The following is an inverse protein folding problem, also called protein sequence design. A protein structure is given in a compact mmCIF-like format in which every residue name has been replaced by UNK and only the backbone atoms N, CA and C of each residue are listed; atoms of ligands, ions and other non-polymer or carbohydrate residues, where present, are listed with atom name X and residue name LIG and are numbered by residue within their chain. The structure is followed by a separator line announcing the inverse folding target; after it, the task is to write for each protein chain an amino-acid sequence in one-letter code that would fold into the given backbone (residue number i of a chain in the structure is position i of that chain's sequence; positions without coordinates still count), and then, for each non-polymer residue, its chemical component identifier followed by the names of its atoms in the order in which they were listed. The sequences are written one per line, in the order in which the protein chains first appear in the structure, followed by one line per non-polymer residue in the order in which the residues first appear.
data_IF_426982575210
#
_entry.id   IF_426982575210
#
_cell.length_a   1.000
_cell.length_b   1.000
_cell.length_c   1.000
_cell.angle_alpha   90.00
_cell.angle_beta   90.00
_cell.angle_gamma   90.00
#
_symmetry.space_group_name_H-M   'P 1'
#
loop_
_entity.id
_entity.type
_entity.pdbx_description
1 polymer ?
#
# COMPACT_ATOMS: atom_id res chain seq x y z
N UNK A 1 -1.72 -65.16 -46.89
CA UNK A 1 -2.85 -65.32 -46.12
C UNK A 1 -2.09 -65.30 -44.92
N UNK A 2 -2.57 -65.23 -43.62
CA UNK A 2 -2.19 -64.36 -42.46
C UNK A 2 -1.14 -65.37 -41.50
N UNK A 3 -0.09 -65.43 -40.80
CA UNK A 3 0.09 -65.58 -39.32
C UNK A 3 1.00 -64.44 -38.38
N UNK A 4 0.49 -64.36 -37.30
CA UNK A 4 1.64 -64.05 -36.44
C UNK A 4 2.62 -64.35 -35.74
N UNK A 5 3.60 -63.44 -35.73
CA UNK A 5 4.65 -64.60 -34.83
C UNK A 5 6.19 -63.35 -34.52
N UNK A 6 5.53 -62.68 -33.25
CA UNK A 6 7.03 -62.80 -32.20
C UNK A 6 8.11 -62.64 -32.84
N UNK A 7 9.15 -61.36 -32.38
CA UNK A 7 9.85 -60.96 -31.96
C UNK A 7 10.30 -59.97 -30.97
N UNK A 8 10.19 -60.59 -30.15
CA UNK A 8 10.73 -59.59 -29.05
C UNK A 8 12.29 -59.87 -28.82
N UNK A 9 13.35 -59.05 -29.10
CA UNK A 9 14.78 -58.53 -28.53
C UNK A 9 15.31 -57.98 -29.43
N UNK A 10 15.44 -56.14 -28.71
CA UNK A 10 16.40 -55.30 -28.88
C UNK A 10 16.36 -54.21 -27.74
N UNK A 11 15.90 -54.51 -27.04
CA UNK A 11 16.42 -53.40 -25.39
C UNK A 11 18.20 -54.05 -25.20
N UNK A 12 18.91 -53.24 -25.61
CA UNK A 12 20.63 -53.12 -25.10
C UNK A 12 21.17 -52.42 -26.14
N UNK A 13 21.66 -51.15 -25.85
CA UNK A 13 23.13 -50.34 -26.33
C UNK A 13 22.47 -48.92 -27.28
N UNK A 14 22.17 -48.30 -25.47
CA UNK A 14 22.41 -46.74 -25.95
C UNK A 14 22.18 -45.71 -24.50
N UNK A 15 22.76 -46.32 -23.48
CA UNK A 15 22.54 -46.19 -22.01
C UNK A 15 24.22 -45.10 -22.43
N UNK A 16 24.33 -43.85 -22.60
CA UNK A 16 25.51 -43.35 -22.06
C UNK A 16 25.64 -41.43 -22.61
N UNK A 17 24.98 -41.04 -22.37
CA UNK A 17 25.13 -39.17 -22.14
C UNK A 17 24.92 -38.49 -20.56
N UNK A 18 25.80 -38.52 -19.82
CA UNK A 18 26.00 -37.68 -18.43
C UNK A 18 24.78 -37.02 -18.44
N UNK A 19 24.42 -37.45 -17.20
CA UNK A 19 24.01 -37.12 -15.96
C UNK A 19 24.44 -35.88 -15.58
N UNK A 20 24.45 -34.29 -16.22
CA UNK A 20 24.70 -32.99 -15.36
C UNK A 20 23.62 -33.15 -14.06
N UNK A 21 23.87 -32.64 -12.83
CA UNK A 21 23.25 -32.33 -11.69
C UNK A 21 22.84 -31.18 -12.27
N UNK A 22 21.60 -30.94 -12.45
CA UNK A 22 20.75 -29.67 -11.88
C UNK A 22 20.54 -29.12 -10.90
N UNK A 23 21.49 -28.08 -10.74
CA UNK A 23 21.58 -27.38 -9.15
C UNK A 23 20.00 -26.60 -9.11
N UNK A 24 18.96 -26.84 -8.27
CA UNK A 24 18.37 -26.10 -8.36
C UNK A 24 18.99 -25.37 -7.40
N UNK A 25 18.93 -24.41 -8.19
CA UNK A 25 19.30 -22.82 -7.10
C UNK A 25 18.16 -22.65 -6.11
N UNK A 26 18.49 -23.18 -4.83
CA UNK A 26 17.54 -23.02 -4.09
C UNK A 26 17.50 -21.06 -3.89
N UNK A 27 16.65 -20.56 -4.84
CA UNK A 27 16.35 -19.02 -4.92
C UNK A 27 15.65 -18.82 -3.42
N UNK A 28 16.73 -18.47 -2.36
CA UNK A 28 16.28 -17.87 -1.27
C UNK A 28 15.54 -16.91 -1.23
N UNK A 29 14.29 -16.74 -0.84
CA UNK A 29 13.13 -15.56 -1.00
C UNK A 29 14.40 -14.70 -0.71
N UNK A 30 14.14 -13.10 -1.77
CA UNK A 30 15.15 -11.67 -1.24
C UNK A 30 14.46 -11.40 -0.15
N UNK A 31 15.34 -11.00 0.89
CA UNK A 31 14.98 -10.53 2.49
C UNK A 31 13.33 -9.31 2.02
N UNK A 32 13.21 -9.51 2.85
CA UNK A 32 11.60 -8.30 2.79
C UNK A 32 12.35 -6.98 2.40
N UNK A 33 11.93 -6.12 1.66
CA UNK A 33 11.74 -4.40 1.73
C UNK A 33 12.41 -4.15 2.65
N UNK A 34 12.89 -3.18 3.18
CA UNK A 34 12.84 -2.02 4.67
C UNK A 34 12.90 -1.11 3.94
N UNK A 35 12.18 0.09 4.12
CA UNK A 35 11.56 1.32 3.39
C UNK A 35 12.51 2.24 4.34
N UNK A 36 13.42 2.79 3.83
CA UNK A 36 13.86 4.03 4.28
C UNK A 36 12.75 5.06 4.80
N UNK A 37 13.28 6.20 5.70
CA UNK A 37 11.98 7.39 6.01
C UNK A 37 12.12 8.15 4.17
N UNK A 38 13.23 8.30 3.80
CA UNK A 38 12.55 9.03 2.31
C UNK A 38 11.57 8.49 1.67
N UNK A 39 11.50 7.13 1.68
CA UNK A 39 10.62 6.42 0.64
C UNK A 39 9.59 6.00 1.41
N UNK A 40 9.34 6.23 2.42
CA UNK A 40 8.01 6.50 3.30
C UNK A 40 7.51 7.42 2.88
N UNK A 41 8.13 8.69 3.37
CA UNK A 41 7.92 10.09 3.24
C UNK A 41 6.95 10.06 1.92
N UNK A 42 8.00 10.00 0.78
CA UNK A 42 7.49 9.61 -0.31
C UNK A 42 5.75 9.34 -0.73
N UNK A 43 6.33 8.02 -0.03
CA UNK A 43 5.43 7.26 -0.80
C UNK A 43 3.52 7.72 -0.08
N UNK A 44 3.80 8.08 1.15
CA UNK A 44 2.10 8.21 2.39
C UNK A 44 2.35 9.76 1.87
N UNK A 45 3.16 10.58 1.36
CA UNK A 45 2.94 12.17 0.88
C UNK A 45 1.39 12.20 0.18
N UNK A 46 1.24 11.05 -1.01
CA UNK A 46 0.02 11.59 -1.63
C UNK A 46 -1.50 11.04 -0.78
N UNK A 47 -1.67 10.29 0.21
CA UNK A 47 -2.59 10.18 1.36
C UNK A 47 -2.79 10.51 2.23
N UNK A 48 -1.46 10.97 3.02
CA UNK A 48 -1.48 11.09 4.64
C UNK A 48 -2.60 12.57 5.22
N UNK A 49 -2.82 13.07 4.43
CA UNK A 49 -4.37 14.21 4.46
C UNK A 49 -5.15 13.95 4.42
N UNK A 50 -5.67 12.14 4.08
CA UNK A 50 -7.18 12.36 3.89
C UNK A 50 -7.24 11.86 5.47
N UNK A 51 -8.87 11.92 5.46
CA UNK A 51 -9.59 11.29 6.74
C UNK A 51 -9.36 9.91 7.34
N UNK A 52 -8.87 9.93 8.63
CA UNK A 52 -8.29 8.66 9.22
C UNK A 52 -9.21 7.54 8.54
N UNK A 53 -10.56 7.79 8.97
CA UNK A 53 -11.16 6.40 8.19
C UNK A 53 -11.05 5.52 6.93
N UNK A 54 -10.62 7.39 6.21
CA UNK A 54 -10.31 6.91 4.65
C UNK A 54 -8.93 6.34 4.01
N UNK A 55 -7.93 7.24 5.28
CA UNK A 55 -6.55 6.56 5.22
C UNK A 55 -6.31 4.79 5.71
N UNK A 56 -7.23 4.41 6.88
CA UNK A 56 -7.07 3.18 7.16
C UNK A 56 -7.59 1.93 5.83
N UNK A 57 -8.64 2.26 5.35
CA UNK A 57 -9.07 1.94 4.79
C UNK A 57 -8.60 1.56 2.96
N UNK A 58 -7.60 2.42 2.87
CA UNK A 58 -6.41 2.64 2.22
C UNK A 58 -5.29 1.94 1.87
N UNK A 59 -4.70 2.05 3.26
CA UNK A 59 -3.87 1.40 3.78
C UNK A 59 -3.86 -0.27 4.08
N UNK A 60 -5.35 -0.53 4.43
CA UNK A 60 -5.66 -2.61 4.50
C UNK A 60 -5.69 -2.86 2.87
N UNK A 61 -6.50 -1.83 2.20
CA UNK A 61 -7.14 -2.39 1.01
C UNK A 61 -6.19 -2.30 -0.42
N UNK A 62 -4.76 -1.70 0.41
CA UNK A 62 -3.60 -2.14 -0.40
C UNK A 62 -2.67 -3.48 -0.10
N UNK A 63 -2.97 -4.12 0.68
CA UNK A 63 -2.60 -5.61 1.60
C UNK A 63 -3.06 -6.47 0.71
N UNK A 64 -4.54 -5.98 -0.35
CA UNK A 64 -5.13 -6.89 -1.06
C UNK A 64 -5.43 -6.68 -2.74
N UNK A 65 -3.75 -5.97 -3.42
CA UNK A 65 -4.12 -5.65 -4.80
C UNK A 65 -4.80 -6.37 -5.57
N UNK A 66 -5.11 -7.83 -5.69
CA UNK A 66 -5.87 -8.39 -6.81
C UNK A 66 -7.39 -8.12 -6.45
N UNK A 67 -7.81 -7.74 -5.41
CA UNK A 67 -9.10 -7.74 -5.07
C UNK A 67 -9.60 -5.68 -5.64
N UNK A 68 -8.84 -5.42 -5.41
CA UNK A 68 -8.39 -3.49 -6.01
C UNK A 68 -8.73 -3.23 -6.90
N UNK A 69 -7.83 -4.28 -8.22
CA UNK A 69 -8.58 -4.47 -9.50
C UNK A 69 -9.02 -4.98 -10.31
N UNK A 70 -9.93 -6.18 -9.44
CA UNK A 70 -11.12 -6.53 -9.61
C UNK A 70 -12.14 -5.42 -9.10
N UNK A 71 -12.62 -4.89 -7.96
CA UNK A 71 -13.16 -3.81 -7.85
C UNK A 71 -13.04 -2.35 -8.57
N UNK A 72 -11.75 -2.35 -8.93
CA UNK A 72 -12.21 -1.21 -10.49
C UNK A 72 -12.75 -1.87 -11.48
N UNK A 73 -12.49 -2.68 -12.47
CA UNK A 73 -13.17 -3.23 -13.40
C UNK A 73 -14.71 -3.24 -12.57
N UNK A 74 -15.16 -4.54 -11.60
CA UNK A 74 -16.89 -4.19 -11.21
C UNK A 74 -17.44 -2.24 -11.76
N UNK A 75 -16.68 -1.38 -11.22
CA UNK A 75 -17.40 -0.56 -11.48
C UNK A 75 -17.31 0.76 -12.81
N UNK A 76 -16.29 0.17 -13.25
CA UNK A 76 -15.96 0.55 -14.78
C UNK A 76 -17.08 -0.19 -15.47
N UNK A 77 -17.32 -1.44 -15.37
CA UNK A 77 -18.74 -2.23 -16.14
C UNK A 77 -19.59 -1.97 -15.88
N UNK A 78 -20.00 -0.67 -14.66
CA UNK A 78 -21.38 -0.64 -14.28
C UNK A 78 -21.63 1.14 -13.53
N UNK A 79 -21.13 2.08 -15.25
CA UNK A 79 -21.03 3.46 -15.04
C UNK A 79 -21.95 3.98 -14.07
N UNK A 80 -23.23 3.79 -13.87
CA UNK A 80 -24.69 4.21 -13.47
C UNK A 80 -25.02 3.26 -12.19
N UNK A 81 -24.15 2.36 -11.78
CA UNK A 81 -24.38 1.66 -10.35
C UNK A 81 -23.57 3.05 -8.87
N UNK A 82 -24.40 3.26 -8.31
CA UNK A 82 -24.09 4.16 -7.24
C UNK A 82 -25.15 4.16 -6.12
N UNK A 83 -24.33 4.39 -4.34
CA UNK A 83 -24.99 4.89 -3.37
C UNK A 83 -25.26 3.26 -2.74
N UNK A 84 -26.84 2.89 -2.86
CA UNK A 84 -27.17 1.74 -2.20
C UNK A 84 -27.05 0.33 -3.15
N UNK A 85 -27.19 0.58 -4.26
CA UNK A 85 -27.26 0.04 -5.43
C UNK A 85 -25.86 -0.82 -5.67
N UNK A 86 -24.74 -0.04 -5.39
CA UNK A 86 -23.86 -0.01 -5.67
C UNK A 86 -23.31 -1.13 -4.33
N UNK A 87 -23.25 -0.85 -3.26
CA UNK A 87 -23.58 -1.34 -2.01
C UNK A 87 -24.01 -2.59 -1.81
N UNK A 88 -25.21 -2.90 -2.04
CA UNK A 88 -26.07 -4.31 -2.24
C UNK A 88 -24.67 -4.95 -3.44
N UNK A 89 -24.51 -4.27 -4.65
CA UNK A 89 -24.07 -5.27 -5.69
C UNK A 89 -22.38 -6.03 -4.95
N UNK A 90 -21.98 -4.73 -4.27
CA UNK A 90 -20.56 -5.58 -3.78
C UNK A 90 -20.41 -6.27 -2.34
N UNK A 91 -21.54 -6.33 -1.65
CA UNK A 91 -21.56 -7.23 -0.73
C UNK A 91 -21.40 -8.82 -0.93
N UNK A 92 -21.92 -9.17 -1.47
CA UNK A 92 -21.48 -10.69 -1.95
C UNK A 92 -20.09 -10.89 -2.51
N UNK A 93 -19.11 -9.70 -3.01
CA UNK A 93 -17.96 -9.83 -3.48
C UNK A 93 -17.02 -10.56 -2.38
N UNK A 94 -16.17 -11.63 -2.63
CA UNK A 94 -15.10 -12.38 -1.86
C UNK A 94 -14.00 -11.04 -1.84
N UNK A 95 -14.07 -9.61 -1.25
CA UNK A 95 -13.62 -9.21 -0.79
C UNK A 95 -13.23 -8.42 0.50
N UNK A 96 -12.25 -7.81 0.93
CA UNK A 96 -12.04 -7.20 2.33
C UNK A 96 -13.10 -5.83 2.14
N UNK A 97 -13.55 -6.07 3.94
CA UNK A 97 -14.68 -4.62 4.05
C UNK A 97 -13.19 -3.63 3.59
N UNK A 98 -12.34 -3.37 3.63
CA UNK A 98 -11.79 -2.16 2.93
C UNK A 98 -11.62 -1.71 1.68
N UNK A 99 -11.15 -2.87 0.79
CA UNK A 99 -11.67 -3.02 -0.68
C UNK A 99 -13.04 -2.59 -0.55
N UNK A 100 -14.06 -2.99 -0.15
CA UNK A 100 -15.97 -2.93 -0.39
C UNK A 100 -16.28 -1.35 -0.58
N UNK A 101 -15.20 -0.92 1.10
CA UNK A 101 -15.71 0.73 1.30
C UNK A 101 -14.81 1.45 0.09
N UNK A 102 -13.84 1.46 -0.37
CA UNK A 102 -13.06 2.33 -1.15
C UNK A 102 -14.48 2.25 -2.65
N UNK A 103 -15.12 1.35 -3.01
CA UNK A 103 -16.02 1.51 -3.97
C UNK A 103 -16.24 2.72 -4.13
N UNK A 104 -17.10 3.09 -3.21
CA UNK A 104 -17.61 4.36 -2.85
C UNK A 104 -16.69 5.78 -2.91
N UNK A 105 -15.32 5.66 -3.37
CA UNK A 105 -14.49 6.65 -3.72
C UNK A 105 -13.42 5.82 -4.94
N UNK A 106 -14.45 6.01 -6.36
CA UNK A 106 -13.71 6.10 -7.33
C UNK A 106 -12.45 6.34 -7.81
N UNK A 107 -12.36 8.26 -7.17
CA UNK A 107 -11.00 8.61 -7.88
C UNK A 107 -9.63 7.78 -6.92
N UNK A 108 -9.89 7.52 -5.54
CA UNK A 108 -8.94 6.60 -4.51
C UNK A 108 -8.84 5.36 -5.46
N UNK A 109 -9.54 4.64 -5.58
CA UNK A 109 -9.89 3.33 -6.31
C UNK A 109 -9.24 3.06 -7.73
N UNK A 110 -9.32 4.30 -8.35
CA UNK A 110 -8.67 4.62 -9.69
C UNK A 110 -7.05 4.56 -9.62
N UNK A 111 -6.89 5.87 -8.51
CA UNK A 111 -5.63 5.82 -8.02
C UNK A 111 -4.72 4.58 -7.78
N UNK A 112 -4.89 3.81 -7.05
CA UNK A 112 -4.41 2.56 -6.74
C UNK A 112 -4.37 1.73 -7.51
N UNK A 113 -5.51 1.28 -8.84
CA UNK A 113 -5.09 0.25 -9.84
C UNK A 113 -4.29 0.76 -10.70
N UNK A 114 -4.33 2.48 -10.92
CA UNK A 114 -3.20 3.14 -11.80
C UNK A 114 -2.02 3.27 -11.45
N UNK A 115 -1.58 2.77 -10.25
CA UNK A 115 -0.30 2.83 -9.43
C UNK A 115 0.14 1.92 -8.56
N UNK A 116 -0.01 -0.09 -9.64
CA UNK A 116 0.15 -0.76 -8.68
C UNK A 116 1.38 -1.03 -8.02
N UNK A 117 2.82 -0.47 -8.39
CA UNK A 117 3.61 -0.53 -7.89
C UNK A 117 3.72 0.19 -6.57
N UNK A 118 3.43 1.40 -6.70
CA UNK A 118 3.04 1.80 -5.04
C UNK A 118 1.91 1.10 -4.22
N UNK A 119 1.23 0.66 -4.81
CA UNK A 119 0.17 0.22 -3.84
C UNK A 119 0.50 -1.39 -3.65
N UNK A 120 1.58 -1.91 -4.15
CA UNK A 120 2.18 -2.84 -3.82
C UNK A 120 3.08 -2.69 -2.63
N UNK A 121 3.86 -1.50 -2.66
CA UNK A 121 4.98 -1.21 -2.10
C UNK A 121 4.38 -0.49 -0.52
N UNK A 122 3.29 -0.07 -0.54
CA UNK A 122 2.27 0.83 0.18
C UNK A 122 1.61 -0.82 1.57
N UNK A 123 1.60 -1.41 0.49
CA UNK A 123 0.43 -2.63 1.69
C UNK A 123 2.04 -3.51 1.47
N UNK A 124 2.87 -3.76 1.35
CA UNK A 124 4.02 -4.14 2.24
C UNK A 124 4.33 -3.55 3.37
N UNK A 125 4.94 -2.22 2.99
CA UNK A 125 5.49 -1.19 4.17
C UNK A 125 4.81 -1.67 5.09
N UNK A 126 2.72 -1.42 5.07
CA UNK A 126 1.59 -1.34 5.99
C UNK A 126 2.35 -2.57 6.98
N UNK A 127 2.59 -3.93 6.20
CA UNK A 127 2.73 -5.12 6.80
C UNK A 127 3.83 -5.11 7.53
N UNK A 128 5.26 -4.76 6.99
CA UNK A 128 6.44 -5.12 7.52
C UNK A 128 6.76 -3.78 8.48
N UNK A 129 6.33 -2.74 8.69
CA UNK A 129 6.67 -1.48 8.68
C UNK A 129 5.39 -0.45 9.74
N UNK A 130 4.60 -1.40 10.23
CA UNK A 130 3.45 -0.52 10.46
C UNK A 130 3.57 0.55 11.72
N UNK A 131 4.73 0.66 12.36
CA UNK A 131 5.01 2.02 13.29
C UNK A 131 5.93 3.34 12.75
N UNK A 132 6.44 2.74 12.03
CA UNK A 132 7.21 4.07 11.15
C UNK A 132 5.83 4.28 9.97
N UNK A 133 5.00 3.72 9.04
CA UNK A 133 4.32 4.10 8.21
C UNK A 133 3.05 5.27 9.33
N UNK A 134 2.74 4.88 10.23
CA UNK A 134 1.77 5.72 10.99
C UNK A 134 2.76 7.06 11.96
N UNK A 135 3.61 6.44 11.67
CA UNK A 135 4.88 8.22 12.38
C UNK A 135 4.55 8.76 11.00
N UNK A 136 5.41 8.18 10.05
CA UNK A 136 5.41 9.14 8.71
C UNK A 136 3.93 9.98 8.48
N UNK A 137 2.92 9.51 8.57
CA UNK A 137 1.87 10.16 8.25
C UNK A 137 1.62 11.53 9.43
N UNK A 138 1.96 10.84 10.61
CA UNK A 138 1.75 11.91 11.59
C UNK A 138 3.05 13.34 11.24
N UNK A 139 4.58 12.84 11.34
CA UNK A 139 5.33 13.82 10.42
C UNK A 139 4.67 14.93 9.42
N UNK A 140 3.88 14.28 8.64
CA UNK A 140 3.48 14.27 6.95
C UNK A 140 2.24 15.58 7.10
N UNK A 141 1.76 15.11 8.67
CA UNK A 141 0.20 15.81 9.12
C UNK A 141 0.69 17.11 9.71
N UNK A 142 1.84 17.29 10.63
CA UNK A 142 2.19 18.37 11.57
C UNK A 142 3.13 19.00 10.20
N UNK A 143 3.59 18.91 9.78
CA UNK A 143 4.56 19.48 8.36
C UNK A 143 3.36 20.27 7.42
N UNK A 144 2.03 19.66 7.29
CA UNK A 144 0.92 20.43 6.51
C UNK A 144 0.58 21.31 7.92
N UNK A 145 0.23 21.23 8.71
CA UNK A 145 -0.33 22.55 10.02
C UNK A 145 0.88 23.04 10.10
N UNK A 146 2.23 22.97 10.28
CA UNK A 146 3.17 23.89 10.24
C UNK A 146 3.02 25.02 8.64
N UNK A 147 2.91 24.77 7.56
CA UNK A 147 2.99 25.07 6.37
C UNK A 147 1.58 25.82 6.19
N UNK A 148 0.56 25.33 7.09
CA UNK A 148 -0.76 26.20 6.81
C UNK A 148 -1.70 25.86 5.76
N UNK A 149 -1.40 24.30 5.37
CA UNK A 149 -2.46 23.80 4.05
C UNK A 149 -3.21 22.28 4.82
N UNK A 150 -2.91 21.85 5.93
CA UNK A 150 -3.74 21.39 6.49
C UNK A 150 -4.85 21.78 7.92
N UNK A 151 -5.84 22.49 7.69
CA UNK A 151 -7.29 23.19 8.47
C UNK A 151 -8.33 22.82 8.57
N UNK A 152 -9.07 22.76 9.51
CA UNK A 152 -10.39 22.68 9.82
C UNK A 152 -11.34 23.39 8.85
N UNK A 153 -12.15 22.81 7.93
CA UNK A 153 -12.66 23.25 6.87
C UNK A 153 -14.74 22.75 7.15
N UNK A 154 -15.79 23.11 6.16
CA UNK A 154 -16.51 22.66 6.52
C UNK A 154 -17.01 21.33 6.22
N UNK A 155 -16.29 21.09 5.53
CA UNK A 155 -15.41 19.12 4.98
C UNK A 155 -14.69 18.50 6.00
N UNK A 156 -13.99 18.94 6.69
CA UNK A 156 -13.14 18.54 7.99
C UNK A 156 -12.94 18.86 8.96
N UNK A 157 -12.87 18.59 9.90
CA UNK A 157 -12.07 18.72 11.05
C UNK A 157 -10.75 18.31 11.46
N UNK A 158 -9.98 19.19 11.68
CA UNK A 158 -8.43 18.69 12.15
C UNK A 158 -8.37 18.67 13.84
N UNK A 159 -8.27 17.91 14.41
CA UNK A 159 -7.57 18.15 15.77
C UNK A 159 -6.70 17.45 16.40
N UNK A 160 -5.83 18.55 17.08
CA UNK A 160 -4.55 17.75 17.72
C UNK A 160 -4.86 17.84 19.10
N UNK A 161 -4.70 16.12 19.37
CA UNK A 161 -4.97 15.59 20.80
C UNK A 161 -4.02 14.76 20.91
N UNK A 162 -2.81 15.18 21.82
CA UNK A 162 -1.65 14.78 22.90
C UNK A 162 -0.52 14.64 21.86
N UNK A 163 -0.34 15.59 20.84
CA UNK A 163 0.31 15.51 19.53
C UNK A 163 -0.11 13.96 18.58
N UNK A 164 -1.04 14.06 18.37
CA UNK A 164 -1.98 13.10 17.29
C UNK A 164 -2.54 14.23 16.71
N UNK A 165 -2.62 14.29 15.57
CA UNK A 165 -3.38 14.73 14.54
C UNK A 165 -4.00 14.02 13.17
N UNK A 166 -5.87 14.18 13.98
CA UNK A 166 -7.03 13.22 13.98
C UNK A 166 -7.18 14.11 13.00
N UNK A 167 -7.54 13.58 11.67
CA UNK A 167 -8.32 14.53 10.58
C UNK A 167 -9.84 13.43 10.32
N UNK A 168 -11.21 13.89 10.63
CA UNK A 168 -12.36 13.40 10.83
C UNK A 168 -13.03 14.55 9.70
N UNK A 169 -14.19 13.95 9.11
CA UNK A 169 -15.22 14.06 8.14
C UNK A 169 -16.28 14.82 9.31
N UNK A 170 -16.43 16.15 9.12
CA UNK A 170 -17.44 16.97 9.54
C UNK A 170 -19.02 16.40 10.05
N UNK A 171 -19.34 15.68 8.86
CA UNK A 171 -20.36 14.52 8.49
C UNK A 171 -19.98 13.22 8.67
N UNK A 172 -19.98 12.32 9.48
CA UNK A 172 -19.38 10.69 9.45
C UNK A 172 -20.36 9.96 7.97
N UNK A 173 -21.03 10.22 7.50
CA UNK A 173 -21.71 10.03 6.63
C UNK A 173 -21.38 10.83 5.32
N UNK A 174 -20.77 11.55 4.79
CA UNK A 174 -20.03 12.06 3.85
C UNK A 174 -18.56 12.39 4.11
N UNK A 175 -17.68 11.87 3.60
CA UNK A 175 -16.20 11.57 3.17
C UNK A 175 -15.70 12.53 1.94
N UNK A 176 -14.92 13.46 2.45
CA UNK A 176 -14.28 13.58 1.22
C UNK A 176 -13.20 13.26 1.02
N UNK A 177 -13.05 13.58 -0.17
CA UNK A 177 -11.20 12.83 -0.38
C UNK A 177 -10.19 14.09 -0.53
N UNK A 178 -9.20 14.91 -0.31
CA UNK A 178 -8.75 15.65 -0.47
C UNK A 178 -7.82 15.50 -1.32
N UNK A 179 -8.33 16.53 -2.47
CA UNK A 179 -7.05 16.84 -4.01
C UNK A 179 -6.18 18.03 -3.55
N UNK A 180 -4.77 17.69 -3.72
CA UNK A 180 -3.42 18.42 -3.44
C UNK A 180 -2.61 17.82 -4.06
N UNK A 181 -1.63 18.93 -3.79
CA UNK A 181 -0.48 18.50 -4.48
C UNK A 181 0.42 18.40 -3.41
N UNK A 182 1.23 17.64 -2.95
CA UNK A 182 2.09 17.23 -1.98
C UNK A 182 3.61 18.02 -1.84
N UNK A 183 3.99 18.51 -3.05
CA UNK A 183 4.65 19.74 -2.91
C UNK A 183 4.26 21.50 -2.14
N UNK A 184 3.11 21.34 -2.36
CA UNK A 184 2.18 22.61 -2.05
C UNK A 184 2.45 21.83 -0.56
N UNK A 185 1.39 21.43 -0.34
CA UNK A 185 0.38 20.53 0.69
C UNK A 185 2.08 20.87 1.81
N UNK A 186 3.35 20.21 1.97
CA UNK A 186 4.24 20.07 2.70
C UNK A 186 5.48 21.39 2.53
N UNK A 187 5.19 22.23 1.46
CA UNK A 187 5.94 23.03 1.38
C UNK A 187 7.62 22.07 0.60
N UNK A 188 8.86 22.91 0.85
CA UNK A 188 10.30 22.66 0.14
C UNK A 188 10.27 21.27 0.67
N UNK A 189 10.48 20.11 0.06
CA UNK A 189 10.82 18.71 0.61
C UNK A 189 11.93 18.33 0.46
N UNK A 190 11.96 18.29 2.00
CA UNK A 190 13.14 18.23 2.90
C UNK A 190 14.52 17.18 2.45
N UNK A 191 14.10 15.92 1.57
CA UNK A 191 14.62 15.08 1.68
C UNK A 191 15.58 15.83 -0.53
N UNK A 192 16.83 15.96 0.10
CA UNK A 192 17.50 16.39 -1.01
C UNK A 192 17.30 15.15 -2.38
N UNK A 193 17.32 15.89 -3.27
CA UNK A 193 17.38 15.36 -4.80
C UNK A 193 18.52 14.35 -4.75
N UNK A 194 18.83 12.69 -4.52
CA UNK A 194 19.89 12.37 -4.31
C UNK A 194 20.45 12.19 -6.01
N UNK A 195 21.32 13.72 -6.34
CA UNK A 195 22.13 12.93 -7.87
C UNK A 195 22.79 12.05 -6.90
N UNK A 196 23.09 11.12 -7.62
CA UNK A 196 23.53 10.16 -8.16
C UNK A 196 25.10 10.23 -7.90
N UNK A 197 25.84 10.39 -7.20
CA UNK A 197 27.09 10.99 -6.90
C UNK A 197 28.16 9.66 -6.75
N UNK A 198 28.35 9.51 -8.12
CA UNK A 198 29.39 8.41 -8.15
C UNK A 198 30.34 7.98 -6.96
N UNK A 199 30.28 7.05 -6.40
CA UNK A 199 30.98 6.62 -4.66
C UNK A 199 32.51 6.70 -5.06
N UNK A 200 32.97 7.88 -4.23
CA UNK A 200 34.22 8.26 -3.92
C UNK A 200 34.04 8.40 -2.69
N UNK A 201 34.97 7.52 -1.28
CA UNK A 201 35.22 7.42 -0.43
C UNK A 201 34.25 7.68 1.19
N UNK A 202 34.07 6.11 1.71
CA UNK A 202 33.88 5.92 3.05
C UNK A 202 34.00 6.96 4.31
N UNK A 203 33.14 7.24 4.77
CA UNK A 203 33.18 7.92 6.38
C UNK A 203 32.26 7.11 7.25
N UNK A 204 32.77 6.69 8.52
CA UNK A 204 31.51 5.91 9.42
C UNK A 204 30.39 6.58 9.68
N UNK A 205 29.79 5.41 9.92
CA UNK A 205 27.92 6.00 10.43
C UNK A 205 28.14 6.08 11.97
N UNK A 206 27.40 6.87 12.42
CA UNK A 206 26.24 6.98 13.54
C UNK A 206 25.79 7.19 13.63
N UNK A 207 24.89 5.73 14.52
CA UNK A 207 23.63 5.29 14.89
C UNK A 207 22.87 6.26 16.10
N UNK A 208 22.08 7.14 15.71
CA UNK A 208 20.93 7.43 16.57
C UNK A 208 19.82 6.74 17.08
N UNK A 209 19.34 6.82 18.35
CA UNK A 209 18.80 5.66 18.90
C UNK A 209 16.82 6.30 18.30
N UNK A 210 16.26 5.75 18.03
CA UNK A 210 14.86 5.79 17.69
C UNK A 210 13.65 5.48 19.40
N UNK A 211 13.32 6.77 19.62
CA UNK A 211 12.28 6.57 20.81
C UNK A 211 10.94 6.12 20.14
N UNK A 212 10.44 5.20 21.18
CA UNK A 212 9.38 4.24 20.67
C UNK A 212 8.10 5.09 21.05
N UNK A 213 7.31 5.38 19.99
CA UNK A 213 5.76 5.99 20.39
C UNK A 213 5.13 4.82 19.71
N UNK A 214 4.90 3.79 19.58
CA UNK A 214 4.10 3.06 19.04
C UNK A 214 3.20 2.37 19.90
N UNK A 215 2.97 2.77 20.72
CA UNK A 215 1.73 2.10 22.24
C UNK A 215 0.54 2.63 22.04
N UNK A 216 0.45 3.87 21.50
CA UNK A 216 -1.03 4.86 21.44
C UNK A 216 -1.78 4.83 20.05
N UNK A 217 -1.62 3.76 19.13
CA UNK A 217 -2.47 4.05 18.11
C UNK A 217 -3.39 2.99 17.70
N UNK A 218 -3.57 1.93 18.54
CA UNK A 218 -4.63 0.86 18.59
C UNK A 218 -5.64 1.05 19.37
N UNK A 219 -6.03 2.34 20.59
CA UNK A 219 -6.52 2.52 21.04
C UNK A 219 -7.94 3.61 20.30
N UNK A 220 -6.80 4.51 19.57
CA UNK A 220 -7.58 5.49 18.48
C UNK A 220 -8.65 4.47 17.72
N UNK A 221 -7.63 3.96 16.94
CA UNK A 221 -8.81 2.94 15.65
C UNK A 221 -9.55 2.78 16.30
N UNK A 222 -9.68 1.59 17.63
CA UNK A 222 -10.47 1.51 17.98
C UNK A 222 -12.34 2.27 18.88
N UNK A 223 -11.77 3.37 18.71
CA UNK A 223 -12.41 4.81 19.03
C UNK A 223 -13.30 5.08 17.90
N UNK A 224 -12.73 4.82 16.59
CA UNK A 224 -13.16 5.52 16.00
C UNK A 224 -14.52 4.47 14.58
N UNK A 225 -13.96 3.28 14.99
CA UNK A 225 -14.98 2.28 15.10
C UNK A 225 -16.42 1.60 15.89
N UNK A 226 -16.69 2.47 16.86
CA UNK A 226 -17.62 2.62 17.27
C UNK A 226 -18.58 3.44 16.70
#
# INVERSE_FOLDING_TARGET
MNKKTLAWAACLAFSLVTGMPVQAQSAYPPPPAVYTQAQLDQMLAPVALYPDSLLAQVLMAATYPLEVVQAQRFIEARPGLQGDGLARAVAPMPWDPSVKSLVQFPSVLTMMNDRLDWMQQLGQAFLSQQPAVMDTVQNLRERAQVAGTLESSPQQRVVADDGVIVIEPVNPQVVYVPYYNPVVAYGSWWWPRRRSRSIGRRRHAIVRPITTRASRWASALAAASA
#
